data_IF_252451073597
#
_entry.id   IF_252451073597
#
_cell.length_a   1.000
_cell.length_b   1.000
_cell.length_c   1.000
_cell.angle_alpha   90.00
_cell.angle_beta   90.00
_cell.angle_gamma   90.00
#
_symmetry.space_group_name_H-M   'P 1'
#
loop_
_entity.id
_entity.type
_entity.pdbx_description
1 polymer ?
#
# COMPACT_ATOMS: atom_id res chain seq x y z
N UNK A 1 -3.06 -10.41 -22.89
CA UNK A 1 -3.16 -8.72 -22.21
C UNK A 1 -3.37 -8.88 -20.90
N UNK A 2 -2.81 -9.14 -20.24
CA UNK A 2 -3.44 -8.45 -18.35
C UNK A 2 -2.30 -8.63 -17.55
N UNK A 3 -1.59 -7.47 -17.61
CA UNK A 3 -0.08 -7.62 -16.70
C UNK A 3 -0.38 -5.83 -16.15
N UNK A 4 -0.99 -4.84 -16.29
CA UNK A 4 -1.43 -3.00 -16.30
C UNK A 4 -1.98 -3.13 -15.42
N UNK A 5 -2.89 -3.71 -14.25
CA UNK A 5 -4.02 -3.14 -13.28
C UNK A 5 -3.56 -2.92 -12.08
N UNK A 6 -1.96 -3.23 -11.28
CA UNK A 6 -1.87 -2.59 -10.41
C UNK A 6 -1.08 -1.64 -10.93
N UNK A 7 -0.89 -1.07 -11.99
CA UNK A 7 -0.14 0.36 -12.20
C UNK A 7 -0.88 1.23 -11.85
N UNK A 8 -2.04 1.53 -11.28
CA UNK A 8 -2.87 2.28 -11.20
C UNK A 8 -3.13 2.87 -9.90
N UNK A 9 -2.58 2.09 -8.75
CA UNK A 9 -1.79 2.67 -7.41
C UNK A 9 -0.47 3.48 -7.46
N UNK A 10 0.41 2.74 -8.93
CA UNK A 10 2.20 2.67 -8.80
C UNK A 10 2.48 3.76 -9.87
N UNK A 11 1.30 3.50 -11.02
CA UNK A 11 2.15 4.58 -12.16
C UNK A 11 2.27 5.77 -12.03
N UNK A 12 1.73 6.36 -10.80
CA UNK A 12 2.47 8.15 -10.34
C UNK A 12 3.63 7.78 -9.39
N UNK A 13 3.69 7.08 -8.74
CA UNK A 13 5.00 6.61 -7.84
C UNK A 13 6.38 6.19 -9.08
N UNK A 14 6.21 5.65 -9.94
CA UNK A 14 7.13 5.08 -10.81
C UNK A 14 7.46 6.12 -11.63
N UNK A 15 6.89 7.25 -12.23
CA UNK A 15 7.02 8.34 -13.53
C UNK A 15 8.50 9.44 -12.86
N UNK A 16 8.56 8.91 -11.11
CA UNK A 16 9.50 9.80 -11.03
C UNK A 16 11.29 8.53 -10.87
N UNK A 17 11.29 7.94 -11.26
CA UNK A 17 12.66 7.22 -11.11
C UNK A 17 13.37 6.97 -12.67
N UNK A 18 13.00 7.65 -13.71
CA UNK A 18 13.42 7.54 -15.24
C UNK A 18 14.63 8.49 -15.73
N UNK A 19 14.22 9.47 -14.61
CA UNK A 19 15.40 10.64 -14.77
C UNK A 19 16.71 10.57 -14.38
N UNK A 20 17.25 10.00 -14.43
CA UNK A 20 19.30 10.46 -14.44
C UNK A 20 19.70 9.39 -14.75
N UNK A 21 20.24 8.37 -15.84
CA UNK A 21 21.53 7.14 -15.75
C UNK A 21 22.67 8.43 -16.32
N UNK A 22 23.08 8.96 -15.54
CA UNK A 22 24.45 9.36 -15.73
C UNK A 22 25.56 8.33 -15.69
N UNK A 23 25.82 8.37 -16.99
CA UNK A 23 27.01 7.49 -17.74
C UNK A 23 27.87 7.68 -16.83
N UNK A 24 29.08 7.19 -16.11
CA UNK A 24 29.99 7.51 -14.99
C UNK A 24 31.46 5.92 -14.72
N UNK A 25 31.93 5.30 -15.91
CA UNK A 25 33.09 5.26 -15.82
C UNK A 25 33.64 4.10 -14.45
N UNK A 26 34.48 2.85 -15.37
CA UNK A 26 35.23 2.04 -14.62
C UNK A 26 36.09 2.63 -13.51
N UNK A 27 36.44 2.09 -12.52
CA UNK A 27 37.79 2.21 -11.54
C UNK A 27 37.77 0.36 -10.96
N UNK A 28 38.94 -0.25 -12.02
CA UNK A 28 39.56 -1.39 -10.98
C UNK A 28 40.43 -0.55 -10.02
N UNK A 29 40.43 -1.67 -8.78
CA UNK A 29 41.28 -1.31 -7.71
C UNK A 29 40.97 -2.72 -6.62
N UNK A 30 42.01 -3.62 -7.29
CA UNK A 30 42.63 -4.63 -6.15
C UNK A 30 42.45 -3.89 -4.73
N UNK A 31 42.82 -4.96 -3.31
CA UNK A 31 43.47 -5.31 -2.97
C UNK A 31 43.54 -5.91 -1.11
N UNK A 32 43.93 -6.91 -1.30
CA UNK A 32 43.58 -8.36 -0.02
C UNK A 32 43.88 -8.10 1.27
N UNK A 33 43.27 -9.02 2.05
CA UNK A 33 43.71 -9.46 2.89
C UNK A 33 42.83 -9.87 4.24
N UNK A 34 43.27 -11.50 4.52
CA UNK A 34 43.46 -12.49 5.88
C UNK A 34 42.04 -11.86 7.18
N UNK A 35 42.05 -13.00 7.96
CA UNK A 35 41.72 -12.99 9.60
C UNK A 35 40.39 -13.12 9.71
N UNK A 36 40.01 -13.93 10.70
CA UNK A 36 40.44 -15.08 11.58
C UNK A 36 39.08 -15.92 12.47
N UNK A 37 39.44 -16.78 12.57
CA UNK A 37 38.63 -17.78 13.62
C UNK A 37 37.85 -17.22 14.63
N UNK A 38 36.57 -17.68 14.95
CA UNK A 38 35.84 -17.78 15.88
C UNK A 38 34.92 -18.46 15.97
N UNK A 39 34.76 -19.61 16.68
CA UNK A 39 33.67 -20.46 16.87
C UNK A 39 32.90 -20.27 18.43
N UNK A 40 31.27 -20.04 17.97
CA UNK A 40 30.82 -19.98 19.30
C UNK A 40 29.23 -21.05 19.14
N UNK A 41 29.79 -22.40 19.56
CA UNK A 41 28.41 -23.23 20.19
C UNK A 41 27.77 -22.90 21.19
N UNK A 42 26.17 -22.79 20.89
CA UNK A 42 25.72 -22.39 21.93
C UNK A 42 23.85 -22.73 21.21
N UNK A 43 23.88 -24.26 21.30
CA UNK A 43 22.41 -24.97 21.28
C UNK A 43 21.68 -25.35 22.31
N UNK A 44 20.70 -24.25 22.54
CA UNK A 44 20.11 -24.08 24.31
C UNK A 44 18.36 -25.16 23.44
N UNK A 45 18.38 -26.33 24.05
CA UNK A 45 16.75 -26.95 23.26
C UNK A 45 15.69 -25.88 24.30
N UNK A 46 14.86 -25.58 23.86
CA UNK A 46 13.10 -24.87 23.68
C UNK A 46 12.29 -25.85 23.43
N UNK A 47 11.58 -26.40 24.70
CA UNK A 47 10.97 -26.78 24.83
C UNK A 47 9.61 -27.18 24.10
N UNK A 48 8.71 -27.92 23.26
CA UNK A 48 7.87 -27.74 22.11
C UNK A 48 6.45 -28.01 23.34
N UNK A 49 6.03 -26.46 23.70
CA UNK A 49 4.19 -27.29 24.00
C UNK A 49 3.56 -27.07 22.98
N UNK A 50 2.51 -28.17 22.55
CA UNK A 50 1.71 -28.89 21.60
C UNK A 50 0.61 -27.81 22.00
N UNK A 51 0.24 -26.51 22.24
CA UNK A 51 -1.17 -25.64 22.32
C UNK A 51 -2.21 -26.69 21.04
N UNK A 52 -2.91 -27.10 21.83
CA UNK A 52 -4.36 -27.72 20.97
C UNK A 52 -4.70 -26.73 20.36
N UNK A 53 -5.35 -26.66 18.75
CA UNK A 53 -5.90 -25.46 17.90
C UNK A 53 -7.61 -25.81 18.21
N UNK A 54 -8.04 -24.81 19.09
CA UNK A 54 -9.41 -24.75 19.60
C UNK A 54 -9.90 -24.28 17.71
N UNK A 55 -10.49 -25.10 16.76
CA UNK A 55 -11.55 -25.17 15.38
C UNK A 55 -12.16 -24.09 16.15
N UNK A 56 -11.91 -22.95 15.19
CA UNK A 56 -12.93 -21.81 14.94
C UNK A 56 -13.63 -22.30 14.05
N UNK A 57 -15.02 -22.16 14.14
CA UNK A 57 -15.93 -22.69 13.07
C UNK A 57 -16.38 -21.00 12.69
N UNK A 58 -15.76 -20.50 11.95
CA UNK A 58 -15.25 -19.27 11.25
C UNK A 58 -16.70 -19.55 10.68
N UNK A 59 -17.88 -18.31 10.72
CA UNK A 59 -19.46 -17.99 9.84
C UNK A 59 -18.51 -17.83 8.39
N UNK A 60 -18.99 -18.03 7.51
CA UNK A 60 -18.83 -18.26 5.74
C UNK A 60 -19.18 -17.05 5.08
N UNK A 61 -18.84 -15.94 6.11
CA UNK A 61 -19.32 -14.56 5.01
C UNK A 61 -17.60 -14.19 4.28
N UNK A 62 -17.92 -15.66 2.95
CA UNK A 62 -16.50 -15.10 2.73
C UNK A 62 -16.69 -14.24 1.30
N UNK A 63 -16.84 -13.20 1.64
CA UNK A 63 -17.14 -12.11 0.71
C UNK A 63 -16.85 -10.80 1.53
N UNK A 64 -15.73 -10.14 1.27
CA UNK A 64 -15.61 -8.37 1.92
C UNK A 64 -15.77 -7.51 0.58
N UNK A 65 -16.67 -5.93 0.56
CA UNK A 65 -16.80 -5.11 0.15
C UNK A 65 -15.67 -4.10 0.69
N UNK A 66 -14.87 -3.36 -0.54
CA UNK A 66 -14.15 -2.36 -0.24
C UNK A 66 -14.54 -1.04 0.84
N UNK A 67 -15.58 -0.86 1.27
CA UNK A 67 -16.57 0.21 2.49
C UNK A 67 -15.91 -0.47 3.58
N UNK A 68 -16.28 -2.17 3.47
CA UNK A 68 -15.27 -2.77 4.90
C UNK A 68 -13.83 -3.37 5.24
N UNK A 69 -13.27 -2.33 3.83
CA UNK A 69 -11.54 -3.07 3.83
C UNK A 69 -11.04 -1.80 4.53
N UNK A 70 -11.53 -0.65 3.53
CA UNK A 70 -11.25 0.42 4.00
C UNK A 70 -12.40 1.91 4.52
N UNK A 71 -12.32 1.71 6.00
CA UNK A 71 -13.04 2.60 6.78
C UNK A 71 -12.84 4.17 6.74
N UNK A 72 -13.01 4.66 5.80
CA UNK A 72 -12.33 5.93 5.25
C UNK A 72 -13.26 6.98 6.15
N UNK A 73 -14.06 6.66 7.21
CA UNK A 73 -15.10 7.63 7.92
C UNK A 73 -14.41 7.96 9.50
N UNK A 74 -13.50 6.76 9.66
CA UNK A 74 -12.59 6.56 10.88
C UNK A 74 -11.30 6.68 11.28
N UNK A 75 -10.87 7.43 10.21
CA UNK A 75 -9.72 7.39 9.80
C UNK A 75 -9.24 8.98 9.31
N UNK A 76 -8.58 9.95 10.01
CA UNK A 76 -7.73 11.25 9.26
C UNK A 76 -6.50 11.19 8.53
N UNK A 77 -5.75 10.66 8.79
CA UNK A 77 -4.42 10.30 8.54
C UNK A 77 -4.16 8.64 8.37
N UNK A 78 -3.31 8.30 8.08
CA UNK A 78 -2.47 7.31 7.81
C UNK A 78 -0.80 7.01 6.59
N UNK A 79 -0.20 6.31 7.49
CA UNK A 79 1.24 6.20 6.32
C UNK A 79 1.41 4.96 5.78
N UNK A 80 1.63 4.43 4.94
CA UNK A 80 2.15 2.89 4.16
C UNK A 80 4.00 3.49 3.88
N UNK A 81 4.29 2.53 4.63
CA UNK A 81 5.93 2.10 3.80
C UNK A 81 5.49 1.33 2.56
N UNK A 82 5.63 1.87 1.57
CA UNK A 82 6.00 0.75 -0.25
C UNK A 82 7.25 0.42 -0.28
N UNK A 83 7.08 -0.76 -0.26
CA UNK A 83 8.47 -1.30 -1.01
C UNK A 83 8.56 -2.27 -2.28
N UNK A 84 9.60 -1.95 -3.41
CA UNK A 84 8.87 -2.17 -4.80
C UNK A 84 10.16 -2.49 -5.60
N UNK A 85 10.73 -3.21 -5.85
CA UNK A 85 11.80 -3.52 -6.54
C UNK A 85 13.09 -3.14 -5.43
N UNK A 86 13.34 -3.39 -4.74
CA UNK A 86 14.19 -2.73 -3.55
C UNK A 86 14.40 -1.33 -3.37
N UNK A 87 13.17 -0.59 -3.64
CA UNK A 87 13.12 0.76 -3.12
C UNK A 87 12.17 1.12 -2.05
N UNK A 88 12.32 1.58 -1.38
CA UNK A 88 11.38 2.07 -0.29
C UNK A 88 10.89 3.11 0.34
N UNK A 89 9.66 3.66 0.02
CA UNK A 89 8.95 4.88 0.48
C UNK A 89 7.73 5.07 1.14
N UNK A 90 7.98 5.82 2.17
CA UNK A 90 6.64 6.28 3.01
C UNK A 90 6.09 6.98 2.24
N UNK A 91 4.71 6.84 1.82
CA UNK A 91 3.29 7.73 1.83
C UNK A 91 2.82 7.78 2.90
N UNK A 92 2.16 9.15 2.89
CA UNK A 92 1.11 9.87 3.49
C UNK A 92 0.55 9.71 3.34
N UNK A 93 -0.76 9.51 3.98
CA UNK A 93 -1.81 10.06 3.38
C UNK A 93 -3.12 10.68 3.91
N UNK A 94 -3.65 11.65 3.86
CA UNK A 94 -5.07 12.26 5.02
C UNK A 94 -5.89 12.37 3.84
N UNK A 95 -7.45 11.94 4.55
CA UNK A 95 -8.58 11.27 4.79
C UNK A 95 -9.40 12.76 5.01
N UNK A 96 -10.25 13.39 4.86
CA UNK A 96 -11.43 14.20 4.98
C UNK A 96 -12.60 13.67 3.88
N UNK A 97 -13.51 14.97 4.35
CA UNK A 97 -15.05 15.09 3.65
C UNK A 97 -14.95 16.11 2.77
N UNK A 98 -15.42 16.41 1.57
CA UNK A 98 -15.57 16.84 0.52
C UNK A 98 -16.89 17.15 -0.33
N UNK A 99 -16.70 17.23 -1.53
CA UNK A 99 -18.01 17.67 -2.27
C UNK A 99 -17.34 17.71 -4.12
N UNK A 100 -18.05 16.67 -5.24
CA UNK A 100 -17.60 16.92 -6.33
C UNK A 100 -18.99 17.43 -7.32
N UNK A 101 -19.19 18.17 -7.76
CA UNK A 101 -20.41 18.64 -8.65
C UNK A 101 -22.14 18.36 -7.73
N UNK A 102 -21.58 18.63 -6.34
CA UNK A 102 -22.46 17.97 -5.24
C UNK A 102 -22.58 16.84 -5.11
N UNK A 103 -21.98 16.15 -5.27
CA UNK A 103 -21.74 14.69 -4.94
C UNK A 103 -21.02 14.29 -3.60
N UNK A 104 -21.38 13.88 -2.49
CA UNK A 104 -20.15 13.77 -1.26
C UNK A 104 -19.50 13.14 -1.52
N UNK A 105 -17.86 13.14 -1.56
CA UNK A 105 -17.14 12.42 -1.51
C UNK A 105 -15.97 12.80 0.18
N UNK A 106 -15.47 11.67 -0.31
CA UNK A 106 -13.71 11.19 0.36
C UNK A 106 -12.89 12.44 -0.08
N UNK A 107 -11.99 12.80 0.08
CA UNK A 107 -11.15 13.55 -0.58
C UNK A 107 -9.67 12.64 0.27
N UNK A 108 -8.98 11.77 -0.12
CA UNK A 108 -7.68 11.36 0.02
C UNK A 108 -7.06 11.59 -0.74
N UNK A 109 -5.87 12.51 0.31
CA UNK A 109 -4.90 13.51 -0.32
C UNK A 109 -3.54 11.95 -0.16
N UNK A 110 -2.74 11.73 -0.79
CA UNK A 110 -1.70 11.49 -0.80
C UNK A 110 -0.24 12.10 -0.97
N UNK A 111 0.88 12.48 -0.20
CA UNK A 111 2.29 13.16 -0.10
C UNK A 111 2.82 12.26 -0.41
N UNK A 112 3.68 12.12 -1.46
CA UNK A 112 5.03 11.73 -1.50
C UNK A 112 5.87 12.83 -2.26
N UNK A 113 7.18 12.80 -1.17
CA UNK A 113 8.48 13.28 -1.42
C UNK A 113 9.35 11.92 -1.60
N UNK A 114 10.58 12.60 -3.02
CA UNK A 114 11.48 11.69 -3.48
C UNK A 114 12.24 12.98 -4.51
N UNK A 115 13.41 12.96 -4.13
CA UNK A 115 14.94 13.31 -4.33
C UNK A 115 15.17 14.65 -4.56
N UNK A 116 14.45 15.56 -3.48
CA UNK A 116 13.70 17.20 -2.99
C UNK A 116 12.26 17.46 -4.15
N UNK A 117 11.39 16.81 -4.22
CA UNK A 117 10.50 17.00 -4.97
C UNK A 117 9.41 16.57 -4.31
N UNK A 118 7.69 16.87 -4.17
CA UNK A 118 6.77 16.56 -3.53
C UNK A 118 6.00 16.42 -4.62
N UNK A 119 5.37 15.25 -4.66
CA UNK A 119 3.87 15.18 -5.40
C UNK A 119 2.78 14.82 -4.53
N UNK A 120 1.97 15.54 -4.49
CA UNK A 120 0.61 15.72 -3.61
C UNK A 120 -0.05 15.24 -4.95
N UNK A 121 -0.97 14.13 -4.39
CA UNK A 121 -2.17 13.35 -5.32
C UNK A 121 -3.49 13.58 -4.80
N UNK A 122 -4.66 14.31 -5.05
CA UNK A 122 -5.56 14.47 -4.59
C UNK A 122 -6.46 13.36 -4.97
N UNK A 123 -7.45 12.36 -4.95
CA UNK A 123 -8.40 11.44 -5.81
C UNK A 123 -9.83 11.80 -4.63
N UNK A 124 -10.65 12.20 -4.78
CA UNK A 124 -11.68 12.21 -4.86
C UNK A 124 -12.98 10.96 -5.17
N UNK A 125 -13.31 10.28 -4.17
CA UNK A 125 -14.05 9.27 -3.73
C UNK A 125 -15.55 8.90 -3.41
N UNK A 126 -16.57 8.99 -4.53
CA UNK A 126 -18.09 8.74 -3.82
C UNK A 126 -17.86 7.92 -2.89
N UNK A 127 -18.54 8.70 -1.96
CA UNK A 127 -19.09 8.23 -0.25
C UNK A 127 -20.04 6.95 0.01
N UNK A 128 -20.95 6.88 -0.87
CA UNK A 128 -21.76 5.56 -0.89
C UNK A 128 -20.83 4.22 -2.33
N UNK A 129 -20.54 4.80 -2.58
CA UNK A 129 -19.82 3.33 -3.82
C UNK A 129 -18.50 3.51 -3.69
N UNK A 130 -17.35 4.47 -3.27
CA UNK A 130 -16.28 4.53 -3.47
C UNK A 130 -15.91 4.89 -4.80
N UNK A 131 -16.45 4.73 -6.39
CA UNK A 131 -16.19 5.45 -7.50
C UNK A 131 -14.99 6.49 -7.01
N UNK A 132 -14.21 6.55 -7.92
CA UNK A 132 -12.99 7.90 -8.36
C UNK A 132 -14.10 8.95 -9.05
N UNK A 133 -14.00 9.80 -8.76
CA UNK A 133 -14.93 11.16 -9.23
C UNK A 133 -13.70 11.85 -9.34
N UNK A 134 -12.66 12.79 -8.85
CA UNK A 134 -11.78 13.36 -9.65
C UNK A 134 -10.54 12.67 -8.95
N UNK A 135 -9.33 13.20 -9.70
CA UNK A 135 -7.54 13.29 -9.77
C UNK A 135 -7.12 14.14 -10.01
N UNK A 136 -6.64 14.91 -8.93
CA UNK A 136 -5.26 16.34 -9.42
C UNK A 136 -4.33 15.75 -8.59
N UNK A 137 -3.15 15.84 -9.28
CA UNK A 137 -1.79 16.10 -8.78
C UNK A 137 -1.30 17.21 -9.16
N UNK A 138 -0.46 17.93 -8.09
CA UNK A 138 0.68 18.83 -7.85
C UNK A 138 1.84 18.37 -7.52
N UNK A 139 2.76 18.62 -8.46
CA UNK A 139 4.31 18.67 -8.16
C UNK A 139 4.81 19.72 -7.42
N UNK A 140 5.42 19.84 -6.52
CA UNK A 140 6.56 20.62 -5.98
C UNK A 140 8.20 20.64 -6.22
N UNK A 141 8.59 21.14 -6.79
CA UNK A 141 10.21 20.95 -7.34
C UNK A 141 10.67 22.30 -7.16
N UNK A 142 11.69 22.14 -6.61
CA UNK A 142 13.13 23.31 -6.37
C UNK A 142 12.03 24.68 -5.84
N UNK A 143 10.81 24.35 -4.72
CA UNK A 143 10.54 25.45 -3.86
C UNK A 143 9.73 26.21 -5.00
N UNK A 144 9.26 25.92 -5.90
CA UNK A 144 8.36 25.96 -7.18
C UNK A 144 6.97 25.19 -6.78
N UNK A 145 5.63 25.26 -6.98
CA UNK A 145 4.99 24.78 -7.38
C UNK A 145 4.26 25.00 -8.77
N UNK A 146 4.21 23.54 -9.34
CA UNK A 146 3.58 23.46 -10.87
C UNK A 146 2.22 23.42 -10.81
N UNK A 147 1.83 23.48 -12.45
CA UNK A 147 -0.02 23.82 -12.35
C UNK A 147 -0.54 22.34 -12.40
N UNK A 148 -1.62 22.49 -11.24
CA UNK A 148 -2.47 21.33 -10.90
C UNK A 148 -2.93 20.28 -12.16
N UNK A 149 -2.42 19.02 -12.21
CA UNK A 149 -2.97 18.60 -13.60
C UNK A 149 -4.19 17.55 -12.85
N UNK A 150 -5.01 17.34 -13.51
CA UNK A 150 -5.81 16.49 -13.60
C UNK A 150 -5.64 15.32 -14.41
N UNK A 151 -5.98 14.36 -13.82
CA UNK A 151 -5.99 12.98 -14.35
C UNK A 151 -7.43 12.02 -14.51
N UNK A 152 -7.28 11.32 -15.46
CA UNK A 152 -8.72 10.26 -15.62
C UNK A 152 -8.51 9.52 -14.45
N UNK A 153 -10.00 9.26 -13.87
CA UNK A 153 -10.32 8.69 -13.18
C UNK A 153 -10.37 7.01 -13.50
N UNK A 154 -9.37 5.70 -12.86
CA UNK A 154 -9.69 4.44 -13.57
C UNK A 154 -10.70 3.81 -13.76
N UNK A 155 -10.64 3.11 -15.02
CA UNK A 155 -11.52 2.59 -15.82
C UNK A 155 -11.92 1.25 -15.55
N UNK A 156 -11.03 0.92 -14.30
CA UNK A 156 -10.87 -0.77 -14.06
C UNK A 156 -9.99 -0.36 -12.30
N UNK A 157 -10.22 -1.96 -11.74
CA UNK A 157 -9.60 -1.73 -10.42
C UNK A 157 -11.06 -1.09 -9.37
N UNK A 158 -10.71 -1.19 -7.68
CA UNK A 158 -11.77 -1.18 -6.80
C UNK A 158 -12.49 0.63 -6.94
N UNK A 159 -12.00 1.01 -7.01
CA UNK A 159 -12.53 2.50 -7.45
C UNK A 159 -12.69 3.37 -8.76
N UNK A 160 -12.40 1.90 -10.01
CA UNK A 160 -12.86 2.54 -11.13
C UNK A 160 -14.22 3.65 -10.84
N UNK A 161 -14.19 4.88 -12.19
CA UNK A 161 -15.39 5.35 -12.62
C UNK A 161 -16.45 4.97 -12.76
N UNK A 162 -16.37 3.80 -14.00
CA UNK A 162 -17.23 2.96 -14.50
C UNK A 162 -17.73 1.69 -13.68
N UNK A 163 -17.42 1.88 -12.68
CA UNK A 163 -17.43 0.23 -11.71
C UNK A 163 -18.60 0.31 -11.72
N UNK A 164 -19.42 -1.00 -12.02
CA UNK A 164 -20.82 -1.37 -11.91
C UNK A 164 -20.78 -2.11 -10.16
N UNK A 165 -20.02 -2.90 -10.24
CA UNK A 165 -19.86 -3.97 -8.80
C UNK A 165 -18.74 -3.53 -7.94
N UNK A 166 -19.23 -2.92 -6.76
CA UNK A 166 -17.69 -2.80 -5.79
C UNK A 166 -17.08 -4.35 -6.11
N UNK A 167 -15.43 -4.42 -5.66
CA UNK A 167 -14.51 -5.35 -6.02
C UNK A 167 -15.14 -6.22 -4.93
N UNK A 168 -15.16 -7.79 -5.40
CA UNK A 168 -15.54 -8.76 -3.71
C UNK A 168 -13.68 -9.28 -3.32
N UNK A 169 -13.65 -9.28 -2.09
CA UNK A 169 -12.95 -9.84 -1.61
C UNK A 169 -12.76 -11.48 -0.89
N UNK A 170 -12.35 -12.41 -1.34
CA UNK A 170 -12.46 -13.07 -1.24
C UNK A 170 -11.54 -13.59 0.08
N UNK A 171 -11.99 -14.44 1.31
CA UNK A 171 -11.40 -14.84 2.51
C UNK A 171 -10.53 -15.82 1.65
N UNK A 172 -8.68 -15.90 1.99
CA UNK A 172 -8.02 -17.08 1.73
C UNK A 172 -7.20 -17.60 3.33
N UNK A 173 -7.17 -16.82 4.30
CA UNK A 173 -6.62 -17.24 5.58
C UNK A 173 -7.22 -16.40 6.95
N UNK A 174 -6.12 -16.85 7.82
CA UNK A 174 -5.87 -16.07 9.03
C UNK A 174 -4.16 -16.10 9.29
N UNK A 175 -3.80 -15.18 9.50
CA UNK A 175 -2.20 -15.38 9.76
C UNK A 175 -1.51 -14.23 10.80
N UNK A 176 -0.75 -13.97 11.64
CA UNK A 176 -0.26 -13.14 12.31
C UNK A 176 1.03 -12.15 11.35
N UNK A 177 0.64 -10.94 11.10
CA UNK A 177 1.66 -10.19 10.64
C UNK A 177 2.12 -8.94 10.97
N UNK A 178 3.60 -8.82 11.09
CA UNK A 178 4.33 -7.70 11.73
C UNK A 178 4.89 -6.77 10.35
N UNK A 179 4.11 -5.75 10.90
CA UNK A 179 4.36 -4.65 10.00
C UNK A 179 5.00 -3.07 11.10
N UNK A 180 5.77 -2.10 10.29
CA UNK A 180 6.10 -0.79 11.45
C UNK A 180 5.61 -0.33 12.38
N UNK A 181 4.22 -0.61 12.36
CA UNK A 181 2.78 -0.11 13.42
C UNK A 181 2.54 -1.03 14.25
N UNK A 182 3.07 -2.34 14.05
CA UNK A 182 2.96 -3.61 15.42
C UNK A 182 3.32 -4.77 14.58
N UNK A 183 2.10 -5.97 15.24
CA UNK A 183 1.87 -6.90 15.30
C UNK A 183 0.83 -7.28 15.39
N UNK A 184 0.06 -7.46 14.45
CA UNK A 184 -1.31 -7.84 14.32
C UNK A 184 -1.93 -9.23 13.77
N UNK A 185 -3.43 -10.25 14.49
CA UNK A 185 -3.81 -11.21 13.73
C UNK A 185 -5.06 -10.59 12.31
N UNK A 186 -5.01 -10.76 11.93
CA UNK A 186 -5.18 -10.58 10.50
C UNK A 186 -5.92 -11.68 9.67
N UNK A 187 -7.16 -11.23 8.93
CA UNK A 187 -7.53 -11.86 7.71
C UNK A 187 -7.24 -11.91 6.80
N UNK A 188 -6.79 -12.59 6.16
CA UNK A 188 -5.92 -11.96 5.33
C UNK A 188 -7.02 -12.65 3.54
N UNK A 189 -7.39 -11.73 2.87
CA UNK A 189 -7.94 -11.72 1.56
C UNK A 189 -7.70 -11.37 0.31
N UNK A 190 -7.74 -12.00 -0.62
CA UNK A 190 -7.82 -12.04 -1.87
C UNK A 190 -8.39 -11.05 -2.99
N UNK A 191 -8.30 -10.34 -3.65
CA UNK A 191 -9.30 -9.41 -4.27
C UNK A 191 -8.24 -8.90 -5.93
N UNK A 192 -9.05 -8.10 -6.38
CA UNK A 192 -8.74 -7.83 -7.65
C UNK A 192 -7.13 -7.12 -7.73
N UNK A 193 -6.04 -7.50 -8.18
CA UNK A 193 -4.95 -7.19 -8.25
C UNK A 193 -3.91 -7.12 -6.73
N UNK A 194 -4.46 -8.09 -6.03
CA UNK A 194 -3.46 -8.57 -4.80
C UNK A 194 -4.39 -9.12 -3.41
N UNK A 195 -3.44 -9.19 -2.70
CA UNK A 195 -4.21 -9.73 -1.30
C UNK A 195 -3.81 -8.69 -0.18
N UNK A 196 -4.77 -8.15 0.65
CA UNK A 196 -5.12 -8.04 2.03
C UNK A 196 -5.25 -8.53 3.06
N UNK A 197 -4.27 -7.73 3.97
CA UNK A 197 -4.22 -8.59 5.69
C UNK A 197 -5.27 -7.04 6.28
N UNK A 198 -6.26 -7.81 6.86
CA UNK A 198 -7.28 -6.79 7.97
C UNK A 198 -7.41 -7.26 8.72
N UNK A 199 -6.66 -6.51 9.63
CA UNK A 199 -6.43 -6.65 11.62
C UNK A 199 -8.13 -6.39 12.00
N UNK A 200 -8.16 -6.75 13.45
CA UNK A 200 -9.56 -6.37 13.80
C UNK A 200 -8.96 -5.39 14.93
N UNK A 201 -10.18 -4.33 14.50
CA UNK A 201 -10.15 -3.17 15.04
C UNK A 201 -9.28 -2.02 14.33
N UNK A 202 -8.57 -2.02 13.09
CA UNK A 202 -7.74 -1.37 12.17
C UNK A 202 -8.51 -1.07 11.61
N UNK A 203 -8.99 0.30 10.65
CA UNK A 203 -9.98 0.60 9.66
C UNK A 203 -8.65 0.73 8.64
N UNK A 204 -8.02 0.08 8.45
CA UNK A 204 -7.28 0.16 7.29
C UNK A 204 -6.22 -1.59 7.15
N UNK A 205 -6.58 -2.10 5.76
CA UNK A 205 -5.37 -2.83 5.40
C UNK A 205 -4.08 -2.37 6.35
N UNK A 206 -3.99 -3.68 7.10
CA UNK A 206 -2.07 -3.73 7.96
C UNK A 206 -1.35 -4.00 6.89
N UNK A 207 -1.57 -4.96 5.86
CA UNK A 207 -0.73 -5.20 4.61
C UNK A 207 -1.90 -4.78 3.78
N UNK A 208 -1.04 -5.06 1.82
CA UNK A 208 -1.47 -5.29 0.93
C UNK A 208 0.03 -5.42 0.39
N UNK A 209 -0.65 -6.36 -0.63
CA UNK A 209 0.46 -7.07 -1.57
C UNK A 209 -0.06 -7.24 -2.90
N UNK A 210 0.74 -6.87 -3.86
CA UNK A 210 0.14 -7.40 -5.28
C UNK A 210 0.85 -8.61 -5.46
N UNK A 211 -0.05 -9.01 -6.73
CA UNK A 211 -0.49 -10.62 -6.90
C UNK A 211 1.24 -11.27 -7.34
N UNK A 212 1.96 -10.75 -7.71
CA UNK A 212 3.33 -10.96 -8.24
C UNK A 212 4.61 -10.95 -7.14
N UNK A 213 3.44 -10.45 -5.56
CA UNK A 213 4.60 -9.94 -4.68
C UNK A 213 5.46 -8.77 -4.79
N UNK A 214 5.85 -8.01 -6.23
CA UNK A 214 6.98 -7.49 -6.00
C UNK A 214 6.42 -5.56 -5.65
N UNK A 215 5.57 -5.77 -5.26
CA UNK A 215 4.75 -4.08 -4.63
C UNK A 215 4.32 -4.77 -3.39
N UNK A 216 4.75 -4.19 -1.80
CA UNK A 216 3.76 -4.68 -0.88
C UNK A 216 3.71 -3.00 0.11
N UNK A 217 3.02 -2.68 0.56
CA UNK A 217 2.55 -1.51 0.88
C UNK A 217 2.50 -2.00 2.80
N UNK A 218 3.04 -1.52 3.91
CA UNK A 218 2.94 -1.78 5.13
C UNK A 218 2.71 -0.77 6.05
N UNK A 219 1.47 -0.87 6.71
CA UNK A 219 0.97 0.36 7.74
C UNK A 219 2.32 0.38 8.80
N UNK A 220 2.46 1.95 8.65
CA UNK A 220 3.04 2.33 9.44
C UNK A 220 2.82 3.21 11.01
N UNK A 221 1.81 4.07 10.44
CA UNK A 221 1.20 4.47 11.05
C UNK A 221 -0.44 4.81 10.91
N UNK A 222 -1.41 5.16 11.79
CA UNK A 222 -2.76 6.44 11.26
C UNK A 222 -3.44 6.63 12.91
N UNK A 223 -4.55 7.57 12.52
CA UNK A 223 -5.25 7.94 13.39
C UNK A 223 -6.42 8.83 12.84
#
# INVERSE_FOLDING_TARGET
MKKEILALFLVFALLAVIGCSKTGTETDGQQAAAGEKAAGTGQAAADTTTDEAAEDTSDSSSKLSLDKIFHYGSVKSYEYRLTSSGNVVNIKYSISSDSVDGVDAWLQQQTMTSQGSEVITKMWLEKATQKCLKIVSVIKAGGQEMPAQETPCPTTGANAATGTKAPEFERIGKESVTVPAGTFSADKYEGEGGQYWIGINVPLPIKISSDNGNVVMELVDYS
#
